data_IF_691518318322
#
_entry.id   IF_691518318322
#
_cell.length_a   1.000
_cell.length_b   1.000
_cell.length_c   1.000
_cell.angle_alpha   90.00
_cell.angle_beta   90.00
_cell.angle_gamma   90.00
#
_symmetry.space_group_name_H-M   'P 1'
#
loop_
_entity.id
_entity.type
_entity.pdbx_description
1 polymer ?
2 non-polymer ?
3 non-polymer ?
4 non-polymer ?
5 water ?
#
# COMPACT_ATOMS: atom_id res chain seq x y z
N UNK A 3 -17.34 -10.86 -11.68
CA UNK A 3 -18.11 -9.62 -11.70
C UNK A 3 -17.37 -8.42 -11.08
N UNK A 4 -16.74 -8.60 -9.89
CA UNK A 4 -15.98 -7.47 -9.34
C UNK A 4 -14.81 -7.03 -10.23
N UNK A 5 -13.94 -7.97 -10.59
CA UNK A 5 -12.82 -7.64 -11.46
C UNK A 5 -13.30 -7.15 -12.83
N UNK A 6 -14.36 -7.77 -13.35
CA UNK A 6 -14.86 -7.40 -14.67
C UNK A 6 -15.43 -5.98 -14.66
N UNK A 7 -16.16 -5.61 -13.59
CA UNK A 7 -16.66 -4.24 -13.48
C UNK A 7 -15.53 -3.26 -13.24
N UNK A 8 -14.51 -3.68 -12.48
CA UNK A 8 -13.38 -2.80 -12.19
C UNK A 8 -12.64 -2.42 -13.47
N UNK A 9 -12.39 -3.41 -14.33
CA UNK A 9 -11.73 -3.15 -15.60
C UNK A 9 -12.63 -2.39 -16.57
N UNK A 10 -13.94 -2.50 -16.43
CA UNK A 10 -14.86 -1.76 -17.29
C UNK A 10 -14.85 -0.28 -16.93
N UNK A 11 -14.73 0.04 -15.65
CA UNK A 11 -14.63 1.44 -15.24
C UNK A 11 -13.26 2.00 -15.58
N UNK A 12 -12.24 1.15 -15.66
CA UNK A 12 -10.92 1.61 -16.07
C UNK A 12 -10.94 2.17 -17.48
N UNK A 13 -11.62 1.49 -18.41
CA UNK A 13 -11.75 2.00 -19.76
C UNK A 13 -12.49 3.33 -19.77
N UNK A 14 -13.49 3.48 -18.91
CA UNK A 14 -14.24 4.73 -18.83
C UNK A 14 -13.37 5.85 -18.29
N UNK A 15 -12.56 5.57 -17.27
CA UNK A 15 -11.69 6.60 -16.69
C UNK A 15 -10.61 7.01 -17.68
N UNK A 16 -9.97 6.01 -18.31
CA UNK A 16 -8.91 6.31 -19.27
C UNK A 16 -9.46 7.10 -20.47
N UNK A 17 -10.65 6.75 -20.94
CA UNK A 17 -11.22 7.44 -22.09
C UNK A 17 -11.52 8.90 -21.75
N UNK A 18 -11.97 9.17 -20.53
CA UNK A 18 -12.24 10.55 -20.14
C UNK A 18 -10.95 11.36 -20.05
N UNK A 19 -9.93 10.81 -19.40
CA UNK A 19 -8.68 11.54 -19.21
C UNK A 19 -8.02 11.86 -20.55
N UNK A 20 -7.92 10.85 -21.42
CA UNK A 20 -7.25 11.05 -22.70
C UNK A 20 -8.04 11.99 -23.61
N UNK A 21 -9.37 11.83 -23.66
CA UNK A 21 -10.18 12.74 -24.45
C UNK A 21 -10.13 14.16 -23.89
N UNK A 22 -10.02 14.31 -22.58
CA UNK A 22 -9.89 15.64 -21.99
C UNK A 22 -8.60 16.31 -22.46
N UNK A 23 -7.50 15.55 -22.48
CA UNK A 23 -6.25 16.08 -23.01
C UNK A 23 -6.38 16.45 -24.48
N UNK A 24 -7.16 15.67 -25.23
CA UNK A 24 -7.33 15.94 -26.66
C UNK A 24 -8.19 17.18 -26.89
N UNK A 25 -9.27 17.32 -26.12
CA UNK A 25 -10.26 18.37 -26.38
C UNK A 25 -9.96 19.66 -25.61
N UNK A 26 -9.49 19.56 -24.37
CA UNK A 26 -9.27 20.73 -23.54
C UNK A 26 -7.82 21.15 -23.42
N UNK A 27 -6.88 20.21 -23.53
CA UNK A 27 -5.47 20.51 -23.34
C UNK A 27 -4.68 20.54 -24.64
N UNK A 28 -5.37 20.40 -25.79
CA UNK A 28 -4.76 20.58 -27.11
C UNK A 28 -3.58 19.62 -27.32
N UNK A 29 -3.81 18.35 -27.03
CA UNK A 29 -2.78 17.31 -27.17
C UNK A 29 -2.93 16.59 -28.50
N UNK A 30 -1.78 16.30 -29.12
CA UNK A 30 -1.74 15.62 -30.41
C UNK A 30 -1.93 14.12 -30.24
N UNK A 31 -2.43 13.43 -31.27
CA UNK A 31 -2.67 11.98 -31.15
C UNK A 31 -1.44 11.18 -30.77
N UNK A 32 -0.25 11.55 -31.27
CA UNK A 32 0.95 10.80 -30.96
C UNK A 32 1.21 10.77 -29.45
N UNK A 33 0.95 11.88 -28.77
CA UNK A 33 1.15 11.92 -27.32
C UNK A 33 -0.02 11.29 -26.56
N UNK A 34 -1.23 11.33 -27.13
CA UNK A 34 -2.36 10.67 -26.48
C UNK A 34 -2.16 9.17 -26.46
N UNK A 35 -1.71 8.60 -27.58
CA UNK A 35 -1.41 7.17 -27.60
C UNK A 35 -0.22 6.84 -26.73
N UNK A 36 0.76 7.75 -26.65
CA UNK A 36 1.90 7.56 -25.76
C UNK A 36 1.45 7.50 -24.30
N UNK A 37 0.51 8.37 -23.92
CA UNK A 37 0.04 8.38 -22.54
C UNK A 37 -0.90 7.21 -22.25
N UNK A 38 -1.59 6.71 -23.27
CA UNK A 38 -2.40 5.50 -23.08
C UNK A 38 -1.52 4.30 -22.76
N UNK A 39 -0.44 4.12 -23.53
CA UNK A 39 0.48 3.01 -23.27
C UNK A 39 1.14 3.15 -21.91
N UNK A 40 1.47 4.39 -21.51
CA UNK A 40 2.09 4.60 -20.20
C UNK A 40 1.10 4.31 -19.08
N UNK A 41 -0.15 4.72 -19.24
CA UNK A 41 -1.16 4.46 -18.22
C UNK A 41 -1.37 2.96 -18.03
N UNK A 42 -1.41 2.21 -19.13
CA UNK A 42 -1.59 0.76 -19.03
C UNK A 42 -0.38 0.09 -18.38
N UNK A 43 0.82 0.58 -18.69
CA UNK A 43 2.03 -0.04 -18.16
C UNK A 43 2.15 0.13 -16.66
N UNK A 44 1.78 1.30 -16.14
CA UNK A 44 1.99 1.60 -14.73
C UNK A 44 0.80 1.21 -13.85
N UNK A 45 -0.42 1.24 -14.39
CA UNK A 45 -1.61 1.01 -13.58
C UNK A 45 -2.17 -0.40 -13.69
N UNK A 46 -1.95 -1.07 -14.81
CA UNK A 46 -2.46 -2.42 -15.01
C UNK A 46 -1.34 -3.45 -14.85
N UNK A 47 -1.74 -4.65 -14.42
CA UNK A 47 -0.82 -5.77 -14.26
C UNK A 47 -0.67 -6.27 -12.84
N UNK A 48 -0.93 -5.43 -11.84
CA UNK A 48 -0.84 -5.85 -10.45
C UNK A 48 -1.98 -6.75 -10.04
N UNK A 49 -2.22 -6.86 -8.74
CA UNK A 49 -3.30 -7.68 -8.21
C UNK A 49 -4.55 -6.88 -7.88
N UNK A 50 -4.46 -5.55 -7.88
CA UNK A 50 -5.61 -4.66 -7.66
C UNK A 50 -6.24 -4.88 -6.29
N UNK A 51 -5.43 -5.23 -5.29
CA UNK A 51 -5.96 -5.49 -3.96
C UNK A 51 -6.52 -4.22 -3.32
N UNK A 52 -5.81 -3.10 -3.48
CA UNK A 52 -6.30 -1.85 -2.92
C UNK A 52 -7.59 -1.40 -3.60
N UNK A 53 -7.63 -1.50 -4.94
CA UNK A 53 -8.81 -1.04 -5.66
C UNK A 53 -10.03 -1.91 -5.41
N UNK A 54 -9.85 -3.23 -5.47
CA UNK A 54 -10.97 -4.14 -5.25
C UNK A 54 -11.46 -4.14 -3.81
N UNK A 55 -10.61 -3.72 -2.86
CA UNK A 55 -11.05 -3.62 -1.48
C UNK A 55 -12.14 -2.56 -1.31
N UNK A 56 -12.03 -1.46 -2.07
CA UNK A 56 -13.06 -0.43 -2.01
C UNK A 56 -14.40 -0.97 -2.49
N UNK A 57 -14.37 -1.82 -3.53
CA UNK A 57 -15.62 -2.38 -4.06
C UNK A 57 -16.24 -3.34 -3.06
N UNK A 58 -15.42 -4.18 -2.43
CA UNK A 58 -15.95 -5.17 -1.49
C UNK A 58 -16.57 -4.50 -0.26
N UNK A 59 -15.98 -3.38 0.18
CA UNK A 59 -16.57 -2.63 1.29
C UNK A 59 -17.87 -1.98 0.87
N UNK A 60 -17.95 -1.51 -0.38
CA UNK A 60 -19.14 -0.81 -0.83
C UNK A 60 -20.32 -1.77 -1.02
N UNK A 61 -20.07 -2.93 -1.63
CA UNK A 61 -21.17 -3.86 -1.90
C UNK A 61 -21.74 -4.44 -0.63
N UNK A 62 -20.93 -4.51 0.44
CA UNK A 62 -21.44 -5.04 1.70
C UNK A 62 -22.34 -4.03 2.41
N UNK A 63 -22.02 -2.73 2.30
CA UNK A 63 -22.77 -1.72 3.03
C UNK A 63 -24.08 -1.34 2.36
N UNK A 64 -24.26 -1.65 1.07
CA UNK A 64 -25.53 -1.40 0.41
C UNK A 64 -26.52 -2.55 0.61
N UNK A 65 -26.02 -3.80 0.65
CA UNK A 65 -26.89 -4.93 0.92
C UNK A 65 -27.22 -5.06 2.41
N UNK A 66 -26.36 -4.53 3.27
CA UNK A 66 -26.49 -4.64 4.72
C UNK A 66 -26.49 -3.26 5.36
N UNK A 67 -27.29 -2.35 4.79
CA UNK A 67 -27.36 -0.97 5.27
C UNK A 67 -28.09 -0.88 6.61
N UNK A 77 -34.15 1.03 -6.68
CA UNK A 77 -32.87 1.10 -6.02
C UNK A 77 -31.73 1.49 -6.94
N UNK A 78 -31.83 2.67 -7.53
CA UNK A 78 -30.76 3.17 -8.41
C UNK A 78 -29.53 3.63 -7.63
N UNK A 79 -29.65 3.80 -6.31
CA UNK A 79 -28.49 4.21 -5.52
C UNK A 79 -27.40 3.14 -5.53
N UNK A 80 -27.78 1.87 -5.71
CA UNK A 80 -26.81 0.79 -5.73
C UNK A 80 -25.84 0.94 -6.90
N UNK A 81 -26.37 1.22 -8.10
CA UNK A 81 -25.51 1.33 -9.27
C UNK A 81 -24.55 2.50 -9.16
N UNK A 82 -24.98 3.59 -8.49
CA UNK A 82 -24.12 4.76 -8.35
C UNK A 82 -23.01 4.52 -7.33
N UNK A 83 -23.35 3.88 -6.20
CA UNK A 83 -22.35 3.62 -5.17
C UNK A 83 -21.28 2.67 -5.68
N UNK A 84 -21.69 1.62 -6.41
CA UNK A 84 -20.73 0.67 -6.94
C UNK A 84 -19.82 1.32 -7.98
N UNK A 85 -20.37 2.25 -8.76
CA UNK A 85 -19.54 2.96 -9.74
C UNK A 85 -18.61 3.94 -9.05
N UNK A 86 -19.08 4.60 -7.98
CA UNK A 86 -18.22 5.50 -7.22
C UNK A 86 -17.08 4.75 -6.54
N UNK A 87 -17.32 3.50 -6.13
CA UNK A 87 -16.27 2.72 -5.50
C UNK A 87 -15.19 2.34 -6.51
N UNK A 88 -15.58 2.05 -7.74
CA UNK A 88 -14.60 1.70 -8.77
C UNK A 88 -13.71 2.88 -9.10
N UNK A 89 -14.28 4.09 -9.13
CA UNK A 89 -13.47 5.29 -9.35
C UNK A 89 -12.51 5.51 -8.19
N UNK A 90 -12.99 5.32 -6.96
CA UNK A 90 -12.11 5.39 -5.80
C UNK A 90 -11.07 4.28 -5.82
N UNK A 91 -11.45 3.10 -6.33
CA UNK A 91 -10.49 2.01 -6.42
C UNK A 91 -9.35 2.33 -7.37
N UNK A 92 -9.65 2.99 -8.49
CA UNK A 92 -8.61 3.37 -9.43
C UNK A 92 -7.85 4.61 -8.98
N UNK A 93 -8.43 5.43 -8.10
CA UNK A 93 -7.66 6.52 -7.50
C UNK A 93 -6.48 5.97 -6.71
N UNK A 94 -6.68 4.88 -5.96
CA UNK A 94 -5.60 4.29 -5.19
C UNK A 94 -4.62 3.56 -6.10
N UNK A 95 -5.13 2.86 -7.11
CA UNK A 95 -4.25 2.16 -8.05
C UNK A 95 -3.38 3.16 -8.82
N UNK A 96 -3.98 4.26 -9.27
CA UNK A 96 -3.19 5.32 -9.89
C UNK A 96 -2.19 5.90 -8.90
N UNK A 97 -2.60 6.03 -7.63
CA UNK A 97 -1.68 6.50 -6.60
C UNK A 97 -0.54 5.53 -6.38
N UNK A 98 -0.86 4.22 -6.32
CA UNK A 98 0.19 3.21 -6.19
C UNK A 98 1.10 3.20 -7.41
N UNK A 99 0.52 3.38 -8.61
CA UNK A 99 1.33 3.53 -9.81
C UNK A 99 2.26 4.72 -9.69
N UNK A 100 1.77 5.81 -9.09
CA UNK A 100 2.61 7.00 -8.89
C UNK A 100 3.77 6.72 -7.96
N UNK A 101 3.52 5.98 -6.87
CA UNK A 101 4.60 5.66 -5.93
C UNK A 101 5.64 4.74 -6.57
N UNK A 102 5.19 3.75 -7.35
CA UNK A 102 6.14 2.82 -7.96
C UNK A 102 7.01 3.52 -9.00
N UNK A 103 6.45 4.46 -9.74
CA UNK A 103 7.25 5.22 -10.70
C UNK A 103 8.35 6.00 -9.99
N UNK A 104 8.04 6.58 -8.83
CA UNK A 104 9.06 7.27 -8.05
C UNK A 104 10.13 6.31 -7.56
N UNK A 105 9.77 5.05 -7.31
CA UNK A 105 10.77 4.07 -6.89
C UNK A 105 11.77 3.78 -8.01
N UNK A 106 11.30 3.75 -9.25
CA UNK A 106 12.20 3.46 -10.37
C UNK A 106 13.18 4.61 -10.62
N UNK A 107 12.77 5.85 -10.35
CA UNK A 107 13.68 6.98 -10.51
C UNK A 107 14.83 6.88 -9.51
N UNK A 108 14.54 6.39 -8.30
CA UNK A 108 15.58 6.23 -7.29
C UNK A 108 16.58 5.16 -7.70
N UNK A 109 16.10 4.05 -8.23
CA UNK A 109 16.98 2.96 -8.65
C UNK A 109 16.74 2.59 -10.12
N UNK A 124 21.14 15.55 -20.73
CA UNK A 124 19.77 15.68 -21.27
C UNK A 124 19.06 14.33 -21.34
N UNK A 125 19.10 13.57 -20.25
CA UNK A 125 18.49 12.25 -20.23
C UNK A 125 16.97 12.38 -20.32
N UNK A 126 16.40 11.87 -21.41
CA UNK A 126 14.97 12.05 -21.66
C UNK A 126 14.10 10.97 -21.02
N UNK A 127 14.67 9.79 -20.74
CA UNK A 127 13.87 8.75 -20.08
C UNK A 127 13.65 9.06 -18.61
N UNK A 128 14.64 9.68 -17.95
CA UNK A 128 14.45 10.13 -16.58
C UNK A 128 13.49 11.32 -16.55
N UNK A 129 13.58 12.20 -17.54
CA UNK A 129 12.63 13.30 -17.64
C UNK A 129 11.21 12.79 -17.81
N UNK A 130 11.02 11.76 -18.63
CA UNK A 130 9.69 11.19 -18.80
C UNK A 130 9.22 10.46 -17.55
N UNK A 131 10.14 9.85 -16.80
CA UNK A 131 9.77 9.15 -15.58
C UNK A 131 9.20 10.12 -14.54
N UNK A 132 9.91 11.23 -14.32
CA UNK A 132 9.39 12.27 -13.42
C UNK A 132 8.05 12.78 -13.92
N UNK A 133 7.94 13.01 -15.23
CA UNK A 133 6.68 13.49 -15.79
C UNK A 133 5.56 12.47 -15.58
N UNK A 134 5.87 11.18 -15.77
CA UNK A 134 4.88 10.14 -15.52
C UNK A 134 4.38 10.18 -14.09
N UNK A 135 5.30 10.37 -13.13
CA UNK A 135 4.90 10.42 -11.73
C UNK A 135 3.98 11.59 -11.42
N UNK A 136 4.30 12.76 -11.98
CA UNK A 136 3.44 13.93 -11.77
C UNK A 136 2.08 13.73 -12.44
N UNK A 137 2.05 13.11 -13.62
CA UNK A 137 0.78 12.92 -14.32
C UNK A 137 -0.09 11.90 -13.60
N UNK A 138 0.51 10.83 -13.08
CA UNK A 138 -0.28 9.81 -12.39
C UNK A 138 -0.93 10.38 -11.14
N UNK A 139 -0.19 11.20 -10.38
CA UNK A 139 -0.79 11.81 -9.19
C UNK A 139 -1.89 12.79 -9.56
N UNK A 140 -1.66 13.60 -10.60
CA UNK A 140 -2.69 14.54 -11.03
C UNK A 140 -3.94 13.83 -11.53
N UNK A 141 -3.77 12.64 -12.13
CA UNK A 141 -4.92 11.91 -12.67
C UNK A 141 -5.87 11.46 -11.56
N UNK A 142 -5.35 11.19 -10.35
CA UNK A 142 -6.23 10.88 -9.24
C UNK A 142 -7.14 12.05 -8.91
N UNK A 143 -6.62 13.27 -8.99
CA UNK A 143 -7.44 14.45 -8.77
C UNK A 143 -8.42 14.67 -9.91
N UNK A 144 -7.96 14.48 -11.16
CA UNK A 144 -8.81 14.77 -12.31
C UNK A 144 -9.99 13.80 -12.38
N UNK A 145 -9.76 12.51 -12.13
CA UNK A 145 -10.86 11.55 -12.20
C UNK A 145 -11.81 11.73 -11.03
N UNK A 146 -11.33 12.27 -9.90
CA UNK A 146 -12.21 12.51 -8.76
C UNK A 146 -13.04 13.78 -8.96
N UNK A 147 -12.42 14.85 -9.45
CA UNK A 147 -13.14 16.09 -9.72
C UNK A 147 -14.19 15.95 -10.80
N UNK A 148 -14.15 14.88 -11.59
CA UNK A 148 -15.10 14.66 -12.68
C UNK A 148 -16.23 13.73 -12.27
N UNK A 149 -15.91 12.49 -11.92
CA UNK A 149 -16.94 11.50 -11.60
C UNK A 149 -17.65 11.81 -10.29
N UNK A 150 -17.04 12.62 -9.41
CA UNK A 150 -17.64 13.00 -8.14
C UNK A 150 -17.94 14.49 -8.09
N UNK A 151 -18.18 15.11 -9.24
CA UNK A 151 -18.34 16.56 -9.29
C UNK A 151 -19.53 17.03 -8.47
N UNK A 152 -20.62 16.26 -8.47
CA UNK A 152 -21.83 16.61 -7.74
C UNK A 152 -22.04 15.76 -6.50
N UNK A 153 -21.04 14.98 -6.09
CA UNK A 153 -21.17 14.20 -4.86
C UNK A 153 -20.95 15.10 -3.65
N UNK A 154 -21.74 14.92 -2.59
CA UNK A 154 -21.56 15.76 -1.39
C UNK A 154 -20.25 15.50 -0.64
N UNK A 155 -19.52 14.45 -1.00
CA UNK A 155 -18.30 14.06 -0.29
C UNK A 155 -17.04 14.41 -1.06
N UNK A 156 -17.14 15.15 -2.18
CA UNK A 156 -15.97 15.41 -3.00
C UNK A 156 -14.89 16.16 -2.22
N UNK A 157 -15.28 17.11 -1.37
CA UNK A 157 -14.30 17.86 -0.60
C UNK A 157 -13.69 16.99 0.50
N UNK A 158 -14.50 16.20 1.19
CA UNK A 158 -13.97 15.36 2.26
C UNK A 158 -13.16 14.18 1.71
N UNK A 159 -13.51 13.69 0.51
CA UNK A 159 -12.74 12.62 -0.09
C UNK A 159 -11.35 13.09 -0.49
N UNK A 160 -11.25 14.27 -1.11
CA UNK A 160 -9.95 14.79 -1.53
C UNK A 160 -9.07 15.14 -0.34
N UNK A 161 -9.67 15.57 0.77
CA UNK A 161 -8.87 15.93 1.94
C UNK A 161 -8.31 14.68 2.63
N UNK A 162 -9.14 13.64 2.80
CA UNK A 162 -8.63 12.41 3.37
C UNK A 162 -7.63 11.74 2.44
N UNK A 163 -7.88 11.82 1.12
CA UNK A 163 -6.95 11.25 0.15
C UNK A 163 -5.61 11.98 0.19
N UNK A 164 -5.64 13.31 0.20
CA UNK A 164 -4.41 14.09 0.21
C UNK A 164 -3.65 13.92 1.53
N UNK A 165 -4.37 13.77 2.64
CA UNK A 165 -3.70 13.61 3.93
C UNK A 165 -3.01 12.25 4.01
N UNK A 166 -3.62 11.22 3.44
CA UNK A 166 -2.99 9.90 3.42
C UNK A 166 -1.77 9.90 2.51
N UNK A 167 -1.86 10.61 1.38
CA UNK A 167 -0.70 10.74 0.50
C UNK A 167 0.45 11.44 1.20
N UNK A 168 0.15 12.52 1.92
CA UNK A 168 1.16 13.20 2.73
C UNK A 168 1.75 12.26 3.78
N UNK A 169 0.88 11.49 4.44
CA UNK A 169 1.34 10.49 5.41
C UNK A 169 2.33 9.53 4.78
N UNK A 170 2.05 9.07 3.55
CA UNK A 170 2.95 8.13 2.88
C UNK A 170 4.31 8.76 2.62
N UNK A 171 4.33 10.03 2.21
CA UNK A 171 5.60 10.71 1.99
C UNK A 171 6.39 10.84 3.28
N UNK A 172 5.69 11.10 4.39
CA UNK A 172 6.35 11.13 5.69
C UNK A 172 6.87 9.75 6.06
N UNK A 173 6.10 8.71 5.74
CA UNK A 173 6.56 7.36 6.01
C UNK A 173 7.79 7.00 5.21
N UNK A 174 7.85 7.47 3.96
CA UNK A 174 9.04 7.26 3.14
C UNK A 174 10.26 7.93 3.77
N UNK A 175 10.07 9.09 4.38
CA UNK A 175 11.18 9.78 5.03
C UNK A 175 11.68 9.00 6.23
N UNK A 176 10.76 8.41 7.00
CA UNK A 176 11.17 7.58 8.13
C UNK A 176 11.96 6.36 7.66
N UNK A 177 11.60 5.80 6.50
CA UNK A 177 12.25 4.59 6.02
C UNK A 177 13.62 4.88 5.41
N UNK A 178 13.69 5.90 4.55
CA UNK A 178 14.94 6.21 3.87
C UNK A 178 16.02 6.60 4.88
N UNK A 179 15.64 7.29 5.95
CA UNK A 179 16.58 7.76 6.95
C UNK A 179 16.63 6.87 8.19
N UNK A 180 16.22 5.61 8.07
CA UNK A 180 16.24 4.72 9.22
C UNK A 180 17.65 4.40 9.69
N UNK A 181 18.66 4.64 8.85
CA UNK A 181 20.06 4.40 9.21
C UNK A 181 20.89 5.68 9.18
N UNK A 182 20.26 6.85 9.02
CA UNK A 182 20.96 8.12 8.97
C UNK A 182 20.30 9.12 9.91
N UNK A 183 21.13 9.91 10.58
CA UNK A 183 20.67 11.06 11.36
C UNK A 183 21.84 11.96 11.74
N UNK A 199 22.43 2.49 14.31
CA UNK A 199 21.43 1.49 14.64
C UNK A 199 20.58 1.93 15.83
N UNK A 200 20.58 3.24 16.09
CA UNK A 200 19.78 3.76 17.20
C UNK A 200 18.29 3.60 16.94
N UNK A 201 17.84 3.92 15.73
CA UNK A 201 16.43 3.82 15.38
C UNK A 201 15.99 2.42 15.01
N UNK A 202 16.88 1.42 15.11
CA UNK A 202 16.52 0.03 14.83
C UNK A 202 15.81 -0.56 16.05
N UNK A 203 14.59 -0.05 16.28
CA UNK A 203 13.75 -0.50 17.38
C UNK A 203 12.41 -0.96 16.84
N UNK A 204 11.70 -1.74 17.67
CA UNK A 204 10.43 -2.29 17.24
C UNK A 204 9.34 -1.23 17.14
N UNK A 205 9.42 -0.18 17.98
CA UNK A 205 8.43 0.89 17.90
C UNK A 205 8.65 1.77 16.69
N UNK A 206 9.91 1.98 16.28
CA UNK A 206 10.16 2.75 15.07
C UNK A 206 9.85 1.93 13.83
N UNK A 207 10.05 0.61 13.89
CA UNK A 207 9.64 -0.24 12.78
C UNK A 207 8.14 -0.12 12.53
N UNK A 208 7.33 -0.13 13.59
CA UNK A 208 5.91 0.07 13.43
C UNK A 208 5.59 1.47 12.91
N UNK A 209 6.40 2.47 13.26
CA UNK A 209 6.17 3.81 12.74
C UNK A 209 6.40 3.85 11.23
N UNK A 210 7.45 3.20 10.76
CA UNK A 210 7.71 3.14 9.32
C UNK A 210 6.57 2.44 8.61
N UNK A 211 6.16 1.28 9.13
CA UNK A 211 5.11 0.49 8.48
C UNK A 211 3.78 1.25 8.51
N UNK A 212 3.50 1.93 9.62
CA UNK A 212 2.23 2.63 9.75
C UNK A 212 2.09 3.74 8.72
N UNK A 213 3.10 4.59 8.59
CA UNK A 213 2.98 5.77 7.75
C UNK A 213 3.31 5.51 6.29
N UNK A 214 4.25 4.61 6.00
CA UNK A 214 4.68 4.40 4.62
C UNK A 214 3.81 3.39 3.87
N UNK A 215 3.23 2.42 4.57
CA UNK A 215 2.46 1.36 3.92
C UNK A 215 1.02 1.26 4.42
N UNK A 216 0.82 1.21 5.73
CA UNK A 216 -0.47 0.80 6.29
C UNK A 216 -1.58 1.79 5.95
N UNK A 217 -1.28 3.09 5.96
CA UNK A 217 -2.34 4.08 5.82
C UNK A 217 -2.96 4.08 4.43
N UNK A 218 -2.14 3.97 3.39
CA UNK A 218 -2.66 4.02 2.03
C UNK A 218 -3.02 2.66 1.46
N UNK A 219 -2.52 1.58 2.04
CA UNK A 219 -2.82 0.23 1.54
C UNK A 219 -4.00 -0.39 2.26
N UNK A 220 -4.17 -0.14 3.56
CA UNK A 220 -5.20 -0.79 4.35
C UNK A 220 -6.27 0.17 4.87
N UNK A 221 -5.87 1.30 5.45
CA UNK A 221 -6.85 2.22 6.00
C UNK A 221 -7.60 2.97 4.90
N UNK A 222 -6.88 3.47 3.89
CA UNK A 222 -7.50 4.27 2.86
C UNK A 222 -8.54 3.50 2.04
N UNK A 223 -8.28 2.29 1.54
CA UNK A 223 -9.34 1.58 0.80
C UNK A 223 -10.57 1.29 1.63
N UNK A 224 -10.40 1.03 2.93
CA UNK A 224 -11.56 0.83 3.79
C UNK A 224 -12.35 2.12 3.97
N UNK A 225 -11.64 3.23 4.20
CA UNK A 225 -12.33 4.51 4.40
C UNK A 225 -13.04 4.93 3.12
N UNK A 226 -12.42 4.74 1.96
CA UNK A 226 -13.04 5.13 0.71
C UNK A 226 -14.30 4.32 0.42
N UNK A 227 -14.36 3.07 0.89
CA UNK A 227 -15.58 2.30 0.76
C UNK A 227 -16.70 2.82 1.65
N UNK A 228 -16.35 3.40 2.80
CA UNK A 228 -17.35 3.98 3.68
C UNK A 228 -17.88 5.29 3.14
N UNK A 229 -17.04 6.06 2.43
CA UNK A 229 -17.45 7.36 1.93
C UNK A 229 -18.44 7.20 0.78
N UNK A 230 -18.13 6.32 -0.17
CA UNK A 230 -19.04 6.10 -1.29
C UNK A 230 -20.34 5.46 -0.82
N UNK A 231 -20.30 4.73 0.29
CA UNK A 231 -21.50 4.16 0.90
C UNK A 231 -22.16 5.11 1.89
N UNK A 232 -21.57 6.29 2.11
CA UNK A 232 -22.13 7.34 2.97
C UNK A 232 -22.20 6.91 4.44
N UNK A 233 -21.78 5.68 4.73
CA UNK A 233 -21.82 5.16 6.10
C UNK A 233 -20.50 5.34 6.83
N UNK A 234 -19.85 6.49 6.64
CA UNK A 234 -18.57 6.72 7.32
C UNK A 234 -18.72 6.86 8.83
N UNK A 235 -19.59 7.73 9.36
CA UNK A 235 -19.66 7.90 10.82
C UNK A 235 -20.30 6.74 11.56
N UNK A 236 -20.69 5.67 10.87
CA UNK A 236 -21.33 4.53 11.51
C UNK A 236 -20.34 3.44 11.91
N UNK A 237 -19.03 3.73 11.86
CA UNK A 237 -18.01 2.75 12.18
C UNK A 237 -17.09 3.32 13.25
N UNK A 238 -16.45 2.41 13.98
CA UNK A 238 -15.44 2.77 14.97
C UNK A 238 -14.13 3.02 14.23
N UNK A 239 -13.77 4.28 14.06
CA UNK A 239 -12.54 4.61 13.36
C UNK A 239 -11.31 4.20 14.15
N UNK A 240 -11.42 4.13 15.49
CA UNK A 240 -10.30 3.70 16.29
C UNK A 240 -9.93 2.24 16.04
N UNK A 241 -10.92 1.36 16.12
CA UNK A 241 -10.67 -0.06 15.85
C UNK A 241 -10.28 -0.28 14.40
N UNK A 242 -10.85 0.51 13.48
CA UNK A 242 -10.49 0.39 12.08
C UNK A 242 -9.06 0.83 11.83
N UNK A 243 -8.67 1.98 12.39
CA UNK A 243 -7.28 2.41 12.29
C UNK A 243 -6.34 1.42 12.96
N UNK A 244 -6.75 0.85 14.09
CA UNK A 244 -5.92 -0.13 14.78
C UNK A 244 -5.78 -1.40 13.95
N UNK A 245 -6.86 -1.82 13.28
CA UNK A 245 -6.79 -3.01 12.44
C UNK A 245 -5.91 -2.79 11.23
N UNK A 246 -5.97 -1.59 10.63
CA UNK A 246 -5.18 -1.31 9.44
C UNK A 246 -3.68 -1.34 9.76
N UNK A 247 -3.30 -0.84 10.92
CA UNK A 247 -1.88 -0.85 11.29
C UNK A 247 -1.38 -2.27 11.56
N UNK A 248 -2.22 -3.10 12.18
CA UNK A 248 -1.80 -4.46 12.49
C UNK A 248 -1.70 -5.30 11.23
N UNK A 249 -2.61 -5.10 10.27
CA UNK A 249 -2.55 -5.86 9.02
C UNK A 249 -1.35 -5.44 8.19
N UNK A 250 -1.03 -4.15 8.15
CA UNK A 250 0.17 -3.71 7.47
C UNK A 250 1.43 -4.21 8.15
N UNK A 251 1.44 -4.22 9.49
CA UNK A 251 2.56 -4.77 10.23
C UNK A 251 2.72 -6.26 9.95
N UNK A 252 1.60 -7.00 9.94
CA UNK A 252 1.66 -8.43 9.62
C UNK A 252 2.18 -8.64 8.21
N UNK A 253 1.75 -7.81 7.26
CA UNK A 253 2.21 -7.94 5.88
C UNK A 253 3.69 -7.61 5.75
N UNK A 254 4.17 -6.60 6.50
CA UNK A 254 5.55 -6.17 6.33
C UNK A 254 6.53 -7.15 6.95
N UNK A 255 6.19 -7.72 8.10
CA UNK A 255 7.07 -8.71 8.73
C UNK A 255 7.22 -9.93 7.84
N UNK A 256 6.10 -10.44 7.32
CA UNK A 256 6.16 -11.56 6.39
C UNK A 256 6.97 -11.20 5.16
N UNK A 257 6.83 -9.97 4.66
CA UNK A 257 7.59 -9.54 3.50
C UNK A 257 9.07 -9.41 3.81
N UNK A 258 9.42 -9.02 5.04
CA UNK A 258 10.82 -8.89 5.41
C UNK A 258 11.51 -10.25 5.47
N UNK A 259 10.84 -11.24 6.05
CA UNK A 259 11.43 -12.57 6.17
C UNK A 259 11.57 -13.22 4.79
N UNK A 260 10.54 -13.09 3.95
CA UNK A 260 10.62 -13.61 2.59
C UNK A 260 11.71 -12.90 1.78
N UNK A 261 11.95 -11.62 2.05
CA UNK A 261 12.98 -10.90 1.32
C UNK A 261 14.37 -11.47 1.61
N UNK A 262 14.56 -12.07 2.78
CA UNK A 262 15.85 -12.60 3.18
C UNK A 262 16.02 -14.08 2.87
N UNK A 263 14.96 -14.88 3.02
CA UNK A 263 15.09 -16.33 2.92
C UNK A 263 14.47 -16.93 1.67
N UNK A 264 13.39 -16.36 1.15
CA UNK A 264 12.78 -16.90 -0.06
C UNK A 264 13.70 -16.66 -1.25
N UNK A 265 14.06 -17.69 -2.01
CA UNK A 265 14.98 -17.52 -3.15
C UNK A 265 14.38 -16.60 -4.19
N UNK A 266 15.22 -16.06 -5.09
CA UNK A 266 14.70 -15.04 -6.03
C UNK A 266 13.59 -15.53 -6.94
N UNK A 267 13.70 -16.75 -7.47
CA UNK A 267 12.69 -17.23 -8.41
C UNK A 267 11.35 -17.48 -7.75
N UNK A 268 11.35 -17.79 -6.45
CA UNK A 268 10.11 -17.98 -5.71
C UNK A 268 9.59 -16.70 -5.07
N UNK A 269 10.47 -15.72 -4.85
CA UNK A 269 10.06 -14.42 -4.32
C UNK A 269 9.57 -13.46 -5.40
N UNK A 270 10.00 -13.66 -6.65
CA UNK A 270 9.67 -12.74 -7.73
C UNK A 270 10.64 -11.58 -7.89
N UNK A 271 11.66 -11.51 -7.04
CA UNK A 271 12.64 -10.42 -7.09
C UNK A 271 13.87 -10.87 -6.33
N UNK A 272 14.89 -10.02 -6.32
CA UNK A 272 16.11 -10.27 -5.57
C UNK A 272 15.99 -9.55 -4.23
N UNK A 273 16.06 -10.31 -3.14
CA UNK A 273 15.99 -9.72 -1.82
C UNK A 273 17.22 -8.87 -1.56
N UNK A 274 17.00 -7.60 -1.22
CA UNK A 274 18.10 -6.64 -1.11
C UNK A 274 18.09 -5.87 0.20
N UNK A 275 17.34 -6.37 1.21
CA UNK A 275 17.22 -5.62 2.46
C UNK A 275 18.55 -5.54 3.20
N UNK A 276 19.33 -6.63 3.19
CA UNK A 276 20.60 -6.63 3.91
C UNK A 276 21.59 -5.68 3.24
N UNK A 277 21.72 -5.76 1.92
CA UNK A 277 22.63 -4.86 1.21
C UNK A 277 22.21 -3.40 1.40
N UNK A 278 20.90 -3.14 1.39
CA UNK A 278 20.38 -1.78 1.55
C UNK A 278 20.29 -1.35 3.00
N UNK A 279 20.63 -2.23 3.95
CA UNK A 279 20.65 -1.91 5.37
C UNK A 279 19.30 -1.39 5.85
N UNK A 280 18.22 -2.05 5.42
CA UNK A 280 16.89 -1.60 5.79
C UNK A 280 16.61 -1.89 7.26
N UNK A 281 15.63 -1.17 7.80
CA UNK A 281 15.17 -1.37 9.17
C UNK A 281 14.08 -2.44 9.18
N UNK A 282 14.48 -3.65 8.81
CA UNK A 282 13.55 -4.75 8.69
C UNK A 282 13.24 -5.36 10.07
N UNK A 283 12.17 -6.16 10.10
CA UNK A 283 11.81 -6.85 11.33
C UNK A 283 12.90 -7.81 11.78
N UNK A 284 13.62 -8.42 10.83
CA UNK A 284 14.70 -9.34 11.19
C UNK A 284 15.85 -8.60 11.86
N UNK A 285 16.13 -7.38 11.43
CA UNK A 285 17.25 -6.63 12.01
C UNK A 285 16.94 -6.18 13.44
N UNK A 286 15.74 -5.64 13.67
CA UNK A 286 15.40 -5.13 14.99
C UNK A 286 15.12 -6.26 15.98
N UNK A 287 14.75 -7.45 15.49
CA UNK A 287 14.57 -8.59 16.38
C UNK A 287 15.90 -9.26 16.72
N UNK A 288 16.83 -9.28 15.76
CA UNK A 288 18.15 -9.84 16.03
C UNK A 288 18.89 -9.01 17.07
N UNK A 289 18.84 -7.68 16.96
CA UNK A 289 19.60 -6.82 17.85
C UNK A 289 19.14 -6.91 19.30
N UNK A 290 17.91 -7.38 19.55
CA UNK A 290 17.41 -7.48 20.91
C UNK A 290 17.77 -8.79 21.59
N UNK A 291 18.08 -9.83 20.82
CA UNK A 291 18.42 -11.13 21.40
C UNK A 291 19.83 -11.61 21.05
N UNK A 292 20.63 -10.78 20.40
CA UNK A 292 21.99 -11.16 20.05
C UNK A 292 22.95 -10.85 21.19
N UNK A 293 24.07 -11.56 21.21
CA UNK A 293 25.12 -11.28 22.18
C UNK A 293 25.85 -9.99 21.80
N UNK A 294 26.71 -9.54 22.72
CA UNK A 294 27.46 -8.31 22.45
C UNK A 294 28.41 -8.46 21.28
N UNK A 295 28.90 -9.68 21.03
CA UNK A 295 29.78 -9.90 19.88
C UNK A 295 28.99 -10.05 18.59
N UNK A 296 27.88 -10.80 18.64
CA UNK A 296 27.05 -10.97 17.45
C UNK A 296 26.52 -9.64 16.94
N UNK A 297 26.27 -8.69 17.85
CA UNK A 297 25.91 -7.35 17.41
C UNK A 297 27.07 -6.70 16.68
N UNK A 298 28.29 -6.86 17.19
CA UNK A 298 29.46 -6.31 16.51
C UNK A 298 29.68 -6.98 15.16
N UNK A 299 29.50 -8.30 15.09
CA UNK A 299 29.62 -8.98 13.81
C UNK A 299 28.48 -8.61 12.86
N UNK A 300 27.30 -8.31 13.41
CA UNK A 300 26.20 -7.83 12.58
C UNK A 300 26.49 -6.44 12.03
N UNK A 301 26.92 -5.52 12.89
CA UNK A 301 27.20 -4.16 12.46
C UNK A 301 28.33 -4.12 11.43
N UNK A 302 29.28 -5.04 11.53
CA UNK A 302 30.39 -5.08 10.57
C UNK A 302 30.01 -5.72 9.24
N UNK A 303 28.89 -6.46 9.19
CA UNK A 303 28.48 -7.15 7.98
C UNK A 303 27.19 -6.59 7.37
N UNK A 304 26.46 -5.75 8.08
CA UNK A 304 25.18 -5.26 7.60
C UNK A 304 25.37 -4.04 6.71
N UNK A 305 24.59 -3.98 5.63
CA UNK A 305 24.65 -2.85 4.73
C UNK A 305 25.73 -2.92 3.68
N UNK A 306 26.20 -4.12 3.33
CA UNK A 306 27.25 -4.29 2.34
C UNK A 306 26.74 -5.12 1.18
N UNK A 307 27.38 -4.92 0.02
CA UNK A 307 27.05 -5.69 -1.17
C UNK A 307 27.83 -6.96 -1.35
N UNK A 308 28.80 -7.22 -0.47
CA UNK A 308 29.59 -8.45 -0.55
C UNK A 308 28.69 -9.67 -0.37
N UNK A 309 28.79 -10.60 -1.32
CA UNK A 309 27.92 -11.77 -1.30
C UNK A 309 28.13 -12.61 -0.04
N UNK A 310 29.30 -12.54 0.56
CA UNK A 310 29.60 -13.34 1.75
C UNK A 310 29.21 -12.64 3.04
N UNK A 311 29.30 -11.30 3.08
CA UNK A 311 28.80 -10.58 4.25
C UNK A 311 27.29 -10.70 4.35
N UNK A 312 26.59 -10.68 3.21
CA UNK A 312 25.15 -10.92 3.22
C UNK A 312 24.86 -12.34 3.70
N UNK A 313 25.67 -13.31 3.28
CA UNK A 313 25.54 -14.66 3.79
C UNK A 313 25.90 -14.74 5.27
N UNK A 314 26.83 -13.90 5.73
CA UNK A 314 27.15 -13.84 7.15
C UNK A 314 25.97 -13.31 7.96
N UNK A 315 25.25 -12.34 7.41
CA UNK A 315 24.07 -11.82 8.09
C UNK A 315 22.95 -12.86 8.12
N UNK A 316 22.72 -13.55 7.00
CA UNK A 316 21.75 -14.63 6.98
C UNK A 316 22.12 -15.72 7.98
N UNK A 317 23.41 -16.04 8.06
CA UNK A 317 23.87 -17.04 9.03
C UNK A 317 23.57 -16.60 10.46
N UNK A 318 23.79 -15.32 10.76
CA UNK A 318 23.46 -14.80 12.08
C UNK A 318 21.96 -14.87 12.35
N UNK A 319 21.14 -14.59 11.32
CA UNK A 319 19.69 -14.71 11.47
C UNK A 319 19.29 -16.16 11.71
N UNK A 320 19.96 -17.10 11.04
CA UNK A 320 19.66 -18.52 11.23
C UNK A 320 20.01 -18.96 12.65
N UNK A 321 21.22 -18.62 13.10
CA UNK A 321 21.71 -19.06 14.41
C UNK A 321 20.92 -18.45 15.57
N UNK A 322 20.08 -17.45 15.31
CA UNK A 322 19.26 -16.83 16.35
C UNK A 322 17.83 -17.33 16.34
N UNK A 323 17.49 -18.28 15.46
CA UNK A 323 16.14 -18.84 15.35
C UNK A 323 15.11 -17.74 15.10
N UNK A 324 15.45 -16.81 14.21
CA UNK A 324 14.52 -15.72 13.91
C UNK A 324 13.31 -16.21 13.12
N UNK A 325 13.47 -17.25 12.30
CA UNK A 325 12.34 -17.82 11.59
C UNK A 325 11.37 -18.51 12.54
N UNK A 326 11.83 -18.94 13.71
CA UNK A 326 10.95 -19.46 14.73
C UNK A 326 10.23 -18.34 15.45
N UNK A 327 10.97 -17.27 15.76
CA UNK A 327 10.35 -16.08 16.35
C UNK A 327 9.37 -15.44 15.38
N UNK A 328 9.58 -15.62 14.07
CA UNK A 328 8.69 -15.05 13.07
C UNK A 328 7.31 -15.68 13.13
N UNK A 329 7.26 -17.01 13.31
CA UNK A 329 5.96 -17.68 13.37
C UNK A 329 5.19 -17.27 14.61
N UNK A 330 5.89 -17.10 15.73
CA UNK A 330 5.22 -16.71 16.97
C UNK A 330 4.76 -15.26 16.94
N UNK A 331 5.60 -14.37 16.40
CA UNK A 331 5.22 -12.95 16.36
C UNK A 331 4.02 -12.73 15.47
N UNK A 332 3.95 -13.44 14.34
CA UNK A 332 2.81 -13.28 13.44
C UNK A 332 1.54 -13.89 14.02
N UNK A 333 1.68 -14.97 14.80
CA UNK A 333 0.51 -15.57 15.43
C UNK A 333 -0.13 -14.63 16.43
N UNK A 334 0.69 -13.90 17.20
CA UNK A 334 0.15 -12.93 18.14
C UNK A 334 -0.54 -11.78 17.43
N UNK A 335 0.03 -11.32 16.31
CA UNK A 335 -0.61 -10.26 15.53
C UNK A 335 -1.94 -10.75 14.98
N UNK A 336 -1.98 -12.00 14.50
CA UNK A 336 -3.20 -12.54 13.92
C UNK A 336 -4.32 -12.62 14.96
N UNK A 337 -3.98 -12.92 16.21
CA UNK A 337 -5.00 -12.95 17.25
C UNK A 337 -5.53 -11.56 17.56
N UNK A 338 -4.65 -10.56 17.58
CA UNK A 338 -5.10 -9.19 17.75
C UNK A 338 -6.02 -8.76 16.61
N UNK A 339 -5.76 -9.27 15.40
CA UNK A 339 -6.63 -8.97 14.26
C UNK A 339 -7.98 -9.65 14.44
N UNK A 340 -7.97 -10.95 14.79
CA UNK A 340 -9.22 -11.68 14.93
C UNK A 340 -10.12 -11.09 16.00
N UNK A 341 -9.53 -10.56 17.07
CA UNK A 341 -10.34 -10.02 18.16
C UNK A 341 -10.87 -8.63 17.84
N UNK A 342 -10.09 -7.82 17.12
CA UNK A 342 -10.52 -6.46 16.83
C UNK A 342 -11.64 -6.41 15.80
N UNK A 343 -11.71 -7.41 14.91
CA UNK A 343 -12.81 -7.46 13.95
C UNK A 343 -14.13 -7.70 14.67
N UNK A 344 -14.10 -8.45 15.79
CA UNK A 344 -15.32 -8.72 16.53
C UNK A 344 -15.85 -7.45 17.21
N UNK A 345 -14.95 -6.62 17.74
CA UNK A 345 -15.39 -5.36 18.35
C UNK A 345 -16.01 -4.44 17.32
N UNK A 346 -15.52 -4.47 16.09
CA UNK A 346 -16.07 -3.68 15.00
C UNK A 346 -17.39 -4.23 14.48
N UNK A 347 -17.67 -5.52 14.73
CA UNK A 347 -18.91 -6.11 14.26
C UNK A 347 -20.09 -5.73 15.15
N UNK A 348 -19.83 -5.41 16.42
CA UNK A 348 -20.91 -5.08 17.35
C UNK A 348 -21.74 -3.90 16.86
N UNK A 349 -21.08 -2.85 16.36
CA UNK A 349 -21.77 -1.67 15.88
C UNK A 349 -21.78 -1.53 14.36
N UNK A 350 -20.86 -2.19 13.65
CA UNK A 350 -20.82 -2.19 12.19
C UNK A 350 -20.71 -3.63 11.72
N UNK A 351 -21.84 -4.33 11.62
CA UNK A 351 -21.80 -5.76 11.27
C UNK A 351 -21.28 -6.03 9.86
N UNK A 352 -21.95 -5.45 8.85
CA UNK A 352 -21.56 -5.73 7.47
C UNK A 352 -20.19 -5.19 7.12
N UNK A 353 -19.75 -4.12 7.78
CA UNK A 353 -18.43 -3.56 7.48
C UNK A 353 -17.32 -4.51 7.88
N UNK A 354 -17.52 -5.33 8.91
CA UNK A 354 -16.49 -6.26 9.35
C UNK A 354 -16.32 -7.43 8.40
N UNK A 355 -17.34 -7.76 7.62
CA UNK A 355 -17.22 -8.88 6.67
C UNK A 355 -16.17 -8.59 5.62
N UNK A 356 -16.09 -7.33 5.16
CA UNK A 356 -15.08 -6.98 4.16
C UNK A 356 -13.69 -6.92 4.77
N UNK A 357 -13.58 -6.53 6.05
CA UNK A 357 -12.28 -6.47 6.70
C UNK A 357 -11.71 -7.88 6.85
N UNK A 358 -12.57 -8.86 7.11
CA UNK A 358 -12.09 -10.25 7.16
C UNK A 358 -11.65 -10.73 5.79
N UNK A 359 -12.33 -10.29 4.73
CA UNK A 359 -11.89 -10.61 3.38
C UNK A 359 -10.55 -9.95 3.06
N UNK A 360 -10.39 -8.69 3.45
CA UNK A 360 -9.10 -8.02 3.26
C UNK A 360 -8.01 -8.68 4.10
N UNK A 361 -8.35 -9.07 5.33
CA UNK A 361 -7.37 -9.75 6.18
C UNK A 361 -6.99 -11.11 5.61
N UNK A 362 -7.93 -11.79 4.94
CA UNK A 362 -7.61 -13.08 4.35
C UNK A 362 -6.61 -12.98 3.22
N UNK A 363 -6.61 -11.86 2.48
CA UNK A 363 -5.65 -11.67 1.41
C UNK A 363 -4.23 -11.55 1.96
N UNK A 364 -4.08 -10.99 3.17
CA UNK A 364 -2.78 -10.91 3.81
C UNK A 364 -2.43 -12.18 4.58
N UNK A 365 -3.43 -12.93 5.02
CA UNK A 365 -3.21 -14.11 5.85
C UNK A 365 -2.87 -15.35 5.01
#
# INVERSE_FOLDING_TARGET
GPMPMQMFMQVYDEIQMFLLEELELKFDMDPNRVRYLRKMMDTTCLGGKYNRGLTVIDVAESLLSLSPNNNGEEDDGARRKRVLHDACVCGWMIEFLQAHYLVEDDIMDNSVTRRGKPCWYRHPDVTVQCAINDGLLLKSWTHMMAMHFFADRPFLQDLLCRFNRVDYTTAVGQLYDVTSMFDSNKLDPDVSQPTTTDFAEFTLSNYKRIVKYKTAYYTYLLPLVMGLIVSEALPTVDMGVTEELAMLMGEYFQVQDDVMDCFTPPERLGKVGTDIQDAKCSWLAVTFLAKASSAQVAEFKANYGSGDSEKVATVRRLYEEADLQGDYVAYEAAVAEQVKELIEKLRLCSPGFAASVETLWGKTYKRQK
#
